data_IF_682191293310
#
_entry.id   IF_682191293310
#
_cell.length_a   1.000
_cell.length_b   1.000
_cell.length_c   1.000
_cell.angle_alpha   90.00
_cell.angle_beta   90.00
_cell.angle_gamma   90.00
#
_symmetry.space_group_name_H-M   'P 1'
#
loop_
_entity.id
_entity.type
_entity.pdbx_description
1 polymer ?
#
# COMPACT_ATOMS: atom_id res chain seq x y z
N UNK A 1 1.13 7.41 6.89
CA UNK A 1 2.73 6.15 7.42
C UNK A 1 2.42 5.30 7.45
N UNK A 2 1.63 4.13 7.66
CA UNK A 2 1.30 3.41 7.78
C UNK A 2 1.23 2.44 6.36
N UNK A 3 0.77 3.04 5.30
CA UNK A 3 0.69 2.55 3.61
C UNK A 3 1.42 2.73 3.46
N UNK A 4 2.73 3.99 3.50
CA UNK A 4 4.01 3.99 3.06
C UNK A 4 5.16 2.98 3.22
N UNK A 5 5.41 3.05 4.92
CA UNK A 5 6.23 2.01 5.29
C UNK A 5 5.99 1.16 5.23
N UNK A 6 4.51 0.21 5.38
CA UNK A 6 4.70 -1.22 5.56
C UNK A 6 4.79 -1.60 4.00
N UNK A 7 4.00 -0.71 2.88
CA UNK A 7 3.80 -1.22 1.44
C UNK A 7 5.48 -1.18 0.70
N UNK A 8 6.36 -0.17 1.20
CA UNK A 8 7.78 0.21 0.85
C UNK A 8 8.49 -1.18 1.35
N UNK A 9 8.08 -1.60 3.21
CA UNK A 9 8.75 -2.81 3.26
C UNK A 9 8.53 -3.65 2.71
N UNK A 10 7.43 -4.05 2.97
CA UNK A 10 6.51 -5.38 1.95
C UNK A 10 7.32 -5.61 0.16
N UNK A 11 7.03 -4.36 -0.15
CA UNK A 11 7.75 -4.16 -1.96
C UNK A 11 9.28 -5.16 -1.88
N UNK A 12 9.96 -4.37 -1.03
CA UNK A 12 11.66 -4.87 -0.64
C UNK A 12 11.46 -6.02 -0.50
N UNK A 13 11.06 -6.63 0.64
CA UNK A 13 11.03 -7.97 1.07
C UNK A 13 10.22 -9.11 -0.16
N UNK A 14 9.56 -8.52 -0.77
CA UNK A 14 9.01 -9.25 -2.02
C UNK A 14 9.43 -9.47 -3.56
N UNK A 15 10.89 -8.20 -3.38
CA UNK A 15 11.66 -8.38 -4.42
C UNK A 15 13.32 -9.40 -3.97
N UNK A 16 13.22 -9.92 -3.08
CA UNK A 16 14.42 -11.05 -2.56
C UNK A 16 13.60 -12.16 -3.28
N UNK A 17 12.48 -12.61 -2.59
CA UNK A 17 11.89 -13.74 -3.09
C UNK A 17 12.35 -14.61 -3.94
N UNK A 18 13.03 -13.91 -4.93
CA UNK A 18 13.97 -14.07 -6.31
C UNK A 18 15.06 -15.10 -5.82
N UNK A 19 15.61 -14.40 -5.09
CA UNK A 19 16.72 -15.01 -4.42
C UNK A 19 16.45 -15.82 -3.36
N UNK A 20 16.13 -15.73 -2.51
CA UNK A 20 15.31 -16.64 -1.51
C UNK A 20 14.09 -16.97 -1.42
N UNK A 21 13.54 -18.12 -2.13
CA UNK A 21 12.70 -18.32 -2.66
C UNK A 21 11.11 -18.85 -1.39
N UNK A 22 10.59 -17.44 -1.26
CA UNK A 22 9.76 -17.41 -0.15
C UNK A 22 8.08 -16.52 -0.64
N UNK A 23 8.07 -16.63 -1.70
CA UNK A 23 6.77 -16.38 -2.22
C UNK A 23 5.56 -16.48 -1.97
N UNK A 24 5.59 -17.82 -0.99
CA UNK A 24 4.60 -18.44 0.21
C UNK A 24 4.82 -17.99 1.35
N UNK A 25 5.54 -17.74 1.68
CA UNK A 25 5.92 -17.43 3.06
C UNK A 25 5.25 -16.40 3.89
N UNK A 26 4.32 -15.44 2.60
CA UNK A 26 3.84 -14.36 3.48
C UNK A 26 2.58 -14.20 2.77
N UNK A 27 0.98 -14.08 3.10
CA UNK A 27 0.01 -13.70 2.37
C UNK A 27 -0.03 -12.62 1.89
N UNK A 28 0.45 -11.51 1.83
CA UNK A 28 0.99 -10.33 1.21
C UNK A 28 1.44 -10.66 -0.57
N UNK A 29 2.15 -11.49 -0.50
CA UNK A 29 2.56 -11.76 -1.33
C UNK A 29 1.85 -12.50 -2.91
N UNK A 30 1.16 -13.55 -2.55
CA UNK A 30 -0.12 -13.99 -3.02
C UNK A 30 -1.18 -12.65 -3.37
N UNK A 31 -1.22 -11.86 -2.34
CA UNK A 31 -2.24 -10.83 -2.60
C UNK A 31 -1.60 -9.81 -3.54
N UNK A 32 -0.60 -9.35 -3.42
CA UNK A 32 -0.30 -8.57 -4.67
C UNK A 32 0.20 -9.18 -5.76
N UNK A 33 0.14 -10.35 -5.95
CA UNK A 33 0.49 -11.09 -7.68
C UNK A 33 -1.69 -10.93 -7.85
N UNK A 34 -2.31 -10.98 -7.35
CA UNK A 34 -3.41 -11.21 -7.44
C UNK A 34 -4.44 -9.19 -7.75
N UNK A 35 -4.90 -8.91 -8.86
CA UNK A 35 -5.53 -7.70 -9.34
C UNK A 35 -6.59 -7.80 -8.50
N UNK A 36 -7.05 -8.87 -8.02
CA UNK A 36 -8.55 -8.33 -7.14
C UNK A 36 -8.50 -8.13 -6.09
N UNK A 37 -7.53 -8.39 -5.59
CA UNK A 37 -6.86 -8.36 -3.94
C UNK A 37 -6.40 -7.09 -4.02
N UNK A 38 -5.80 -6.41 -5.08
CA UNK A 38 -5.68 -5.06 -5.31
C UNK A 38 -6.91 -4.29 -4.55
N UNK A 39 -7.47 -4.44 -6.14
CA UNK A 39 -8.89 -3.60 -5.86
C UNK A 39 -9.30 -3.59 -4.79
N UNK A 40 -9.78 -4.31 -4.07
CA UNK A 40 -10.51 -4.80 -2.94
C UNK A 40 -10.04 -4.24 -2.04
N UNK A 41 -8.80 -4.44 -1.82
CA UNK A 41 -7.83 -3.67 -0.34
C UNK A 41 -7.61 -2.26 -0.41
N UNK A 42 -7.52 -1.68 -1.83
CA UNK A 42 -7.57 -0.49 -2.53
C UNK A 42 -8.89 0.20 -1.64
N UNK A 43 -9.69 -0.34 -2.16
CA UNK A 43 -11.36 0.07 -1.10
C UNK A 43 -11.40 0.22 0.34
N UNK A 44 -10.52 -0.90 0.47
CA UNK A 44 -10.43 -0.81 2.39
C UNK A 44 -9.29 0.42 2.67
N UNK A 45 -8.61 0.79 1.81
CA UNK A 45 -7.56 1.93 2.28
C UNK A 45 -8.79 3.21 2.15
N UNK A 46 -9.20 3.51 1.21
CA UNK A 46 -10.09 4.57 0.99
C UNK A 46 -11.02 4.75 1.69
N UNK A 47 -11.62 3.66 2.58
CA UNK A 47 -12.46 3.63 3.74
C UNK A 47 -11.99 4.19 4.63
N UNK A 48 -10.69 3.47 5.33
CA UNK A 48 -9.89 4.02 6.37
C UNK A 48 -9.67 5.47 6.05
N UNK A 49 -9.28 5.84 4.88
CA UNK A 49 -9.30 7.95 4.68
C UNK A 49 -10.10 8.40 5.20
N UNK A 50 -11.46 8.22 4.47
CA UNK A 50 -12.38 8.59 4.96
C UNK A 50 -13.00 8.62 6.41
N UNK A 51 -12.47 7.49 6.87
CA UNK A 51 -13.17 7.71 8.81
C UNK A 51 -12.26 8.25 9.23
N UNK A 52 -11.06 8.65 8.91
CA UNK A 52 -10.06 10.06 9.64
C UNK A 52 -10.88 11.24 10.33
N UNK A 53 -11.73 11.52 9.56
CA UNK A 53 -12.45 13.00 9.44
C UNK A 53 -13.99 12.71 10.43
N UNK A 54 -14.40 11.56 9.61
CA UNK A 54 -15.66 11.20 10.48
C UNK A 54 -15.57 10.20 11.57
N UNK A 55 -14.52 9.37 12.38
CA UNK A 55 -15.21 8.37 13.21
C UNK A 55 -14.62 9.12 14.54
N UNK A 56 -14.99 8.67 15.79
CA UNK A 56 -14.62 8.93 17.36
C UNK A 56 -13.18 8.35 17.32
N UNK A 57 -12.00 8.37 17.85
CA UNK A 57 -10.33 7.92 18.23
C UNK A 57 -10.55 6.40 18.03
N UNK A 58 -11.68 5.86 19.02
CA UNK A 58 -11.59 4.63 19.34
C UNK A 58 -12.37 3.56 18.39
N UNK A 59 -13.18 3.86 17.56
CA UNK A 59 -13.55 3.62 16.27
C UNK A 59 -12.86 3.51 14.99
N UNK A 60 -11.58 4.58 15.33
CA UNK A 60 -11.28 4.85 13.85
C UNK A 60 -9.46 3.69 13.90
N UNK A 61 -9.73 3.92 15.32
CA UNK A 61 -8.43 2.81 15.55
C UNK A 61 -8.70 1.36 15.14
N UNK A 62 -10.15 1.01 15.62
CA UNK A 62 -10.75 -0.49 14.93
C UNK A 62 -10.94 -0.47 13.47
N UNK A 63 -11.31 0.56 12.74
CA UNK A 63 -11.27 0.71 11.32
C UNK A 63 -9.72 0.56 11.01
N UNK A 64 -8.68 1.54 11.64
CA UNK A 64 -7.16 1.22 11.32
C UNK A 64 -6.73 -0.91 10.92
N UNK A 65 -7.13 -0.65 12.40
CA UNK A 65 -6.44 -2.34 12.81
C UNK A 65 -7.13 -3.12 12.27
N UNK A 66 -8.53 -3.27 11.86
CA UNK A 66 -9.46 -4.33 11.09
C UNK A 66 -8.51 -4.44 9.64
N UNK A 67 -9.26 -3.07 8.85
CA UNK A 67 -8.82 -3.03 7.60
C UNK A 67 -7.32 -3.00 6.96
N UNK A 68 -6.35 -1.86 7.86
CA UNK A 68 -5.19 -1.44 7.18
C UNK A 68 -4.34 -2.76 7.54
N UNK A 69 -5.01 -3.25 9.03
CA UNK A 69 -3.67 -4.34 9.38
C UNK A 69 -4.07 -5.69 9.42
N UNK A 70 -4.85 -6.18 9.78
CA UNK A 70 -5.58 -7.30 9.77
C UNK A 70 -6.08 -8.12 8.09
N UNK A 71 -6.45 -7.21 7.62
CA UNK A 71 -6.84 -7.40 6.14
C UNK A 71 -5.54 -7.41 5.17
N UNK A 72 -4.38 -6.67 5.84
CA UNK A 72 -3.37 -6.13 4.80
C UNK A 72 -3.39 -5.13 3.99
N UNK A 73 -4.54 -4.15 4.06
CA UNK A 73 -4.86 -3.47 3.11
C UNK A 73 -3.32 -2.38 3.20
N UNK A 74 -3.07 -2.00 3.93
CA UNK A 74 -1.25 -1.39 4.27
C UNK A 74 -0.27 -1.51 3.38
N UNK A 75 -0.13 -2.80 3.73
CA UNK A 75 0.83 -3.62 3.36
C UNK A 75 0.77 -3.94 1.82
N UNK A 76 -0.15 -4.57 1.13
CA UNK A 76 -0.42 -4.99 -0.66
C UNK A 76 -1.01 -3.53 -1.24
N UNK A 77 -1.29 -2.85 -0.86
CA UNK A 77 -1.72 -1.70 -1.43
C UNK A 77 -0.61 -0.37 -1.59
N UNK A 78 -0.02 -0.41 0.04
CA UNK A 78 1.52 0.44 -0.14
C UNK A 78 2.44 -0.40 -1.20
N UNK A 79 2.61 -1.46 -1.54
CA UNK A 79 3.66 -2.38 -1.98
C UNK A 79 3.07 -2.33 -3.53
N UNK A 80 1.93 -2.23 -3.84
CA UNK A 80 1.83 -2.13 -5.32
C UNK A 80 1.93 -0.85 -5.76
N UNK A 81 1.68 -0.01 -4.50
CA UNK A 81 1.78 1.38 -5.07
C UNK A 81 3.71 1.77 -5.64
N UNK A 82 4.37 1.11 -4.22
CA UNK A 82 5.62 0.90 -4.41
C UNK A 82 6.36 0.46 -6.32
N UNK A 83 5.59 -0.69 -6.26
CA UNK A 83 6.23 -1.66 -7.49
C UNK A 83 5.79 -0.63 -8.37
N UNK A 84 4.49 0.02 -8.65
CA UNK A 84 4.38 1.05 -9.50
C UNK A 84 5.14 2.38 -9.65
N UNK A 85 5.21 2.64 -8.94
CA UNK A 85 5.95 4.08 -8.98
C UNK A 85 7.82 3.41 -9.45
N UNK A 86 7.96 2.70 -8.64
CA UNK A 86 9.31 2.12 -8.99
C UNK A 86 9.59 1.61 -10.67
N UNK A 87 8.47 0.61 -10.90
CA UNK A 87 8.11 0.59 -12.48
C UNK A 87 8.38 1.63 -13.60
N UNK A 88 7.69 2.38 -12.99
CA UNK A 88 6.94 3.68 -13.82
C UNK A 88 7.77 5.04 -14.22
N UNK A 89 8.55 4.84 -12.90
CA UNK A 89 9.50 6.65 -12.41
C UNK A 89 10.86 6.18 -11.82
N UNK A 90 11.36 4.79 -11.69
CA UNK A 90 12.37 4.36 -11.27
C UNK A 90 12.63 4.45 -9.95
N UNK A 91 13.80 3.91 -9.50
CA UNK A 91 13.82 3.17 -7.93
C UNK A 91 14.30 4.97 -6.95
N UNK A 92 15.16 5.43 -7.83
CA UNK A 92 16.07 6.60 -7.15
C UNK A 92 14.57 7.52 -6.79
N UNK A 93 13.39 7.85 -7.62
CA UNK A 93 12.06 7.93 -7.86
C UNK A 93 11.41 7.85 -5.67
N UNK A 94 11.60 6.26 -5.91
CA UNK A 94 10.47 5.76 -4.81
C UNK A 94 11.71 5.90 -3.54
N UNK A 95 13.19 6.36 -3.87
CA UNK A 95 13.72 6.64 -2.73
C UNK A 95 13.54 7.84 -1.80
N UNK A 96 13.44 9.29 -2.93
CA UNK A 96 12.88 10.18 -2.90
C UNK A 96 11.68 10.44 -1.85
N UNK A 97 10.80 9.57 -2.08
CA UNK A 97 9.57 9.44 -1.28
C UNK A 97 9.50 9.24 -0.29
N UNK A 98 10.68 8.66 0.47
CA UNK A 98 10.70 8.60 1.72
C UNK A 98 10.80 9.38 2.47
N UNK A 99 11.63 10.49 1.79
CA UNK A 99 12.03 11.33 2.60
C UNK A 99 10.81 12.34 2.61
N UNK A 100 10.44 12.55 1.43
CA UNK A 100 8.77 13.90 1.04
C UNK A 100 7.85 13.30 2.04
N UNK A 101 7.66 11.80 2.20
CA UNK A 101 6.28 11.63 3.03
C UNK A 101 5.55 10.85 2.64
N UNK A 102 4.20 10.49 3.43
CA UNK A 102 3.27 9.48 2.96
C UNK A 102 2.62 10.13 2.10
N UNK A 103 2.08 11.62 1.89
CA UNK A 103 0.98 12.30 1.14
C UNK A 103 1.92 12.10 -0.22
N UNK A 104 2.81 12.67 -0.34
CA UNK A 104 3.50 12.73 -1.72
C UNK A 104 3.91 11.55 -2.67
N UNK A 105 4.42 10.39 -1.15
CA UNK A 105 3.77 8.75 -2.04
C UNK A 105 2.21 8.80 -2.52
N UNK A 106 1.51 8.84 -2.38
CA UNK A 106 0.00 8.34 -2.35
C UNK A 106 -0.23 9.33 -3.95
N UNK A 107 0.42 10.69 -3.93
CA UNK A 107 -0.03 11.64 -4.90
C UNK A 107 0.80 11.22 -6.03
N UNK A 108 2.07 10.98 -5.80
CA UNK A 108 3.02 10.07 -7.08
C UNK A 108 2.41 8.78 -7.88
N UNK A 109 1.94 7.75 -7.19
CA UNK A 109 0.89 6.68 -7.68
C UNK A 109 -0.05 6.86 -8.01
N UNK A 110 -1.18 8.24 -7.86
CA UNK A 110 -2.35 8.60 -7.97
C UNK A 110 -1.70 8.97 -9.71
N UNK A 111 -0.83 9.50 -9.67
CA UNK A 111 -0.93 10.00 -11.38
C UNK A 111 -0.51 9.16 -12.56
N UNK A 112 -0.15 7.72 -12.01
CA UNK A 112 -0.08 6.78 -12.61
C UNK A 112 -1.08 5.53 -12.73
N UNK A 113 -1.87 5.48 -11.58
CA UNK A 113 -2.71 4.52 -11.20
C UNK A 113 -4.11 4.77 -12.23
N UNK A 114 -4.53 3.68 -12.56
CA UNK A 114 -6.06 4.20 -13.12
C UNK A 114 -7.18 4.51 -12.19
N UNK A 115 -8.38 5.07 -12.45
CA UNK A 115 -8.83 5.74 -11.60
C UNK A 115 -9.83 4.80 -10.81
N UNK A 116 -9.98 3.86 -10.99
CA UNK A 116 -10.66 2.67 -9.81
C UNK A 116 -9.68 2.54 -9.26
N UNK A 117 -8.17 2.41 -9.35
CA UNK A 117 -6.86 2.01 -8.33
C UNK A 117 -6.57 2.96 -7.37
N UNK A 118 -7.28 4.69 -7.54
CA UNK A 118 -6.81 5.64 -6.76
C UNK A 118 -6.45 5.43 -5.36
N UNK A 119 -5.61 6.12 -4.63
CA UNK A 119 -6.06 6.13 -2.91
C UNK A 119 -7.04 8.22 -3.13
N UNK A 120 -7.97 8.01 -2.14
CA UNK A 120 -8.43 8.99 -1.91
C UNK A 120 -7.77 9.98 -0.90
N UNK A 121 -7.06 11.15 -0.81
CA UNK A 121 -6.25 12.06 -0.28
C UNK A 121 -6.94 12.97 -0.04
#
# INVERSE_FOLDING_TARGET
WWLQNEGMATYASYNLTDIYPAHDAAPDYTMLENPADIRRLTGNVNEVLAAVSTQPRDALRETLWTKGVRERAFYVVGAHMARTIDRERGRETLIALIHEGPRSYAEAYNTLAPRDMKVNL
#
